data_IF_877387570027
#
_entry.id   IF_877387570027
#
_cell.length_a   1.000
_cell.length_b   1.000
_cell.length_c   1.000
_cell.angle_alpha   90.00
_cell.angle_beta   90.00
_cell.angle_gamma   90.00
#
_symmetry.space_group_name_H-M   'P 1'
#
loop_
_entity.id
_entity.type
_entity.pdbx_description
1 polymer ?
#
# COMPACT_ATOMS: atom_id res chain seq x y z
N UNK A 1 13.86 -6.93 -45.62
CA UNK A 1 14.60 -6.43 -44.62
C UNK A 1 13.27 -6.00 -43.50
N UNK A 2 13.00 -6.07 -42.87
CA UNK A 2 11.52 -5.22 -41.78
C UNK A 2 10.63 -6.22 -41.00
N UNK A 3 10.22 -7.34 -41.11
CA UNK A 3 9.46 -8.11 -39.83
C UNK A 3 10.31 -8.34 -39.02
N UNK A 4 11.58 -8.68 -38.49
CA UNK A 4 12.30 -9.28 -37.94
C UNK A 4 12.57 -8.02 -36.64
N UNK A 5 12.51 -6.82 -37.31
CA UNK A 5 12.54 -5.26 -36.07
C UNK A 5 11.49 -5.27 -35.31
N UNK A 6 10.42 -5.43 -36.37
CA UNK A 6 9.18 -5.06 -35.21
C UNK A 6 8.57 -6.41 -35.08
N UNK A 7 9.21 -7.73 -34.86
CA UNK A 7 8.90 -8.55 -33.30
C UNK A 7 9.90 -8.03 -32.38
N UNK A 8 10.87 -8.01 -32.79
CA UNK A 8 11.65 -7.15 -31.18
C UNK A 8 11.23 -6.22 -30.60
N UNK A 9 10.55 -5.75 -31.31
CA UNK A 9 10.04 -4.49 -30.46
C UNK A 9 8.63 -4.82 -29.73
N UNK A 10 7.92 -6.14 -30.10
CA UNK A 10 6.73 -5.98 -29.76
C UNK A 10 6.87 -7.26 -28.40
N UNK A 11 7.99 -8.03 -28.40
CA UNK A 11 8.70 -8.72 -27.82
C UNK A 11 9.25 -7.35 -26.41
N UNK A 12 9.56 -6.89 -26.66
CA UNK A 12 9.92 -5.65 -25.74
C UNK A 12 9.07 -4.69 -24.92
N UNK A 13 8.04 -4.95 -25.21
CA UNK A 13 6.69 -4.67 -24.66
C UNK A 13 5.80 -5.23 -24.25
N UNK A 14 6.15 -6.89 -24.07
CA UNK A 14 6.03 -7.66 -23.13
C UNK A 14 6.44 -8.10 -22.12
N UNK A 15 7.52 -7.59 -21.60
CA UNK A 15 8.17 -7.36 -20.45
C UNK A 15 7.80 -6.57 -19.66
N UNK A 16 6.87 -6.02 -19.21
CA UNK A 16 5.78 -5.29 -18.44
C UNK A 16 5.59 -5.92 -16.94
N UNK A 17 6.65 -5.69 -16.39
CA UNK A 17 6.63 -5.90 -14.25
C UNK A 17 5.00 -6.75 -14.55
N UNK A 18 4.78 -7.72 -13.75
CA UNK A 18 3.60 -7.62 -12.44
C UNK A 18 3.03 -6.22 -11.90
N UNK A 19 2.15 -5.28 -12.61
CA UNK A 19 1.66 -3.96 -11.66
C UNK A 19 0.90 -4.13 -10.70
N UNK A 20 1.79 -4.67 -9.80
CA UNK A 20 1.17 -4.64 -7.66
C UNK A 20 0.95 -3.23 -7.36
N UNK A 21 -0.22 -2.90 -6.55
CA UNK A 21 -0.72 -1.71 -6.18
C UNK A 21 1.14 -1.44 -4.64
N UNK A 22 1.56 -0.93 -4.61
CA UNK A 22 2.65 -0.31 -4.15
C UNK A 22 2.84 0.80 -4.05
N UNK A 23 3.73 1.25 -2.55
CA UNK A 23 2.88 2.80 -1.72
C UNK A 23 4.13 3.79 -3.13
N UNK A 24 4.80 3.08 -3.92
CA UNK A 24 5.38 3.96 -4.89
C UNK A 24 4.84 3.69 -6.24
N UNK A 25 4.43 4.52 -7.08
CA UNK A 25 3.89 4.45 -8.60
C UNK A 25 5.83 4.22 -9.20
N UNK A 26 5.04 3.99 -10.71
CA UNK A 26 6.48 4.24 -11.68
C UNK A 26 6.94 5.59 -12.15
N UNK A 27 8.24 5.79 -12.48
CA UNK A 27 8.46 7.47 -12.45
C UNK A 27 8.12 8.41 -13.35
N UNK A 28 7.68 9.21 -12.71
CA UNK A 28 6.34 10.19 -13.15
C UNK A 28 5.20 9.85 -12.61
N UNK A 29 4.76 9.29 -12.18
CA UNK A 29 3.06 8.65 -12.04
C UNK A 29 2.55 8.92 -11.17
N UNK A 30 1.00 9.15 -10.72
CA UNK A 30 0.71 9.49 -9.96
C UNK A 30 0.08 8.79 -9.01
N UNK A 31 -0.51 8.46 -7.99
CA UNK A 31 -1.71 7.70 -7.03
C UNK A 31 -2.42 8.12 -6.20
N UNK A 32 -3.51 7.86 -6.50
CA UNK A 32 -4.44 8.11 -5.55
C UNK A 32 -5.00 7.27 -4.49
N UNK A 33 -5.36 7.24 -2.97
CA UNK A 33 -5.65 5.99 -2.43
C UNK A 33 -6.55 6.67 -1.42
N UNK A 34 -7.65 5.56 -1.01
CA UNK A 34 -8.53 6.14 0.20
C UNK A 34 -8.65 4.63 1.04
N UNK A 35 -8.20 5.05 2.42
CA UNK A 35 -8.23 3.72 3.57
C UNK A 35 -9.18 4.64 4.45
N UNK A 36 -9.89 3.51 4.78
CA UNK A 36 -11.04 3.98 6.02
C UNK A 36 -11.09 2.37 6.94
N UNK A 37 -11.01 2.54 8.36
CA UNK A 37 -11.11 1.66 9.32
C UNK A 37 -12.12 2.49 10.72
N UNK A 38 -12.21 1.57 11.58
CA UNK A 38 -13.30 1.75 13.08
C UNK A 38 -12.44 2.88 13.35
N UNK A 39 -10.76 3.44 13.12
CA UNK A 39 -10.19 4.69 14.09
C UNK A 39 -10.03 5.32 12.95
N UNK A 40 -10.01 5.47 12.02
CA UNK A 40 -9.75 6.45 10.68
C UNK A 40 -9.98 6.15 9.26
N UNK A 41 -10.01 7.76 8.57
CA UNK A 41 -10.12 7.17 7.48
C UNK A 41 -9.11 8.41 6.17
N UNK A 42 -8.39 8.10 5.54
CA UNK A 42 -7.22 8.98 4.82
C UNK A 42 -8.11 8.86 3.12
N UNK A 43 -7.63 10.60 2.41
CA UNK A 43 -7.46 10.37 1.40
C UNK A 43 -6.00 10.41 1.25
N UNK A 44 -5.23 9.74 0.49
CA UNK A 44 -3.78 10.37 -0.18
C UNK A 44 -3.73 10.19 -1.23
N UNK A 45 -3.07 11.97 -2.02
CA UNK A 45 -2.41 11.89 -3.21
C UNK A 45 -0.74 11.81 -3.40
N UNK A 46 -0.15 11.00 -4.28
CA UNK A 46 1.17 11.16 -4.42
C UNK A 46 1.50 11.13 -5.79
N UNK A 47 2.73 11.68 -5.75
CA UNK A 47 3.65 11.84 -6.95
C UNK A 47 5.22 11.05 -6.73
N UNK A 48 5.51 10.18 -7.58
CA UNK A 48 6.72 9.49 -7.58
C UNK A 48 7.98 10.22 -8.70
N UNK A 49 8.42 11.42 -8.30
CA UNK A 49 9.56 11.46 -8.90
C UNK A 49 10.58 10.34 -10.03
N UNK A 50 10.80 9.33 -9.00
CA UNK A 50 11.56 8.54 -9.45
C UNK A 50 10.70 6.92 -8.75
N UNK A 51 11.37 6.36 -9.17
CA UNK A 51 10.91 4.69 -8.85
C UNK A 51 11.17 3.96 -7.66
N UNK A 52 12.07 5.02 -6.70
CA UNK A 52 12.68 5.18 -5.83
C UNK A 52 11.94 5.55 -4.23
N UNK A 53 11.31 6.57 -4.94
CA UNK A 53 10.55 7.38 -3.48
C UNK A 53 9.23 8.30 -4.02
N UNK A 54 8.36 8.45 -3.59
CA UNK A 54 7.11 9.02 -3.30
C UNK A 54 7.03 10.17 -2.72
N UNK A 55 6.26 11.68 -2.95
CA UNK A 55 5.69 12.49 -1.94
C UNK A 55 4.29 12.93 -2.41
N UNK A 56 3.82 13.39 -1.35
CA UNK A 56 2.15 13.68 -1.39
C UNK A 56 1.77 14.08 -0.26
N UNK A 57 0.64 14.35 -0.74
CA UNK A 57 -0.36 14.73 0.71
C UNK A 57 -1.53 13.86 1.24
N UNK A 58 -1.94 13.96 2.50
CA UNK A 58 -2.47 12.78 3.25
C UNK A 58 -3.56 13.71 4.07
N UNK A 59 -4.83 13.56 3.61
CA UNK A 59 -5.77 14.43 4.67
C UNK A 59 -6.24 13.02 5.51
N UNK A 60 -6.36 13.44 6.72
CA UNK A 60 -6.79 12.56 7.88
C UNK A 60 -7.79 12.41 8.19
N UNK A 61 -8.85 12.06 8.98
CA UNK A 61 -10.15 12.38 9.86
C UNK A 61 -9.60 10.90 10.54
N UNK A 62 -9.04 11.33 11.96
CA UNK A 62 -8.54 10.27 12.99
C UNK A 62 -10.21 10.59 14.22
N UNK A 63 -10.60 9.46 13.92
CA UNK A 63 -11.73 9.14 14.87
C UNK A 63 -11.73 9.20 15.99
N UNK A 64 -10.46 8.53 16.37
CA UNK A 64 -9.99 8.04 17.72
C UNK A 64 -10.29 9.61 18.42
N UNK A 65 -9.46 10.44 17.98
CA UNK A 65 -9.44 11.81 18.53
C UNK A 65 -10.25 12.49 17.99
N UNK A 66 -11.58 12.04 17.38
CA UNK A 66 -12.14 13.28 16.74
C UNK A 66 -11.48 14.73 16.23
N UNK A 67 -10.27 14.00 15.21
CA UNK A 67 -9.32 15.51 14.92
C UNK A 67 -9.40 15.31 13.34
N UNK A 68 -9.34 16.37 12.53
CA UNK A 68 -8.71 16.13 11.05
C UNK A 68 -7.26 17.26 10.34
N UNK A 69 -7.15 16.50 9.81
CA UNK A 69 -5.40 17.49 9.59
C UNK A 69 -5.03 16.61 8.02
N UNK A 70 -4.27 18.02 7.71
CA UNK A 70 -3.14 17.53 6.29
C UNK A 70 -1.97 16.56 6.52
N UNK A 71 -1.45 15.66 6.03
CA UNK A 71 0.26 15.48 6.02
C UNK A 71 0.49 15.52 5.03
N UNK A 72 2.10 16.08 4.94
CA UNK A 72 2.87 15.69 3.79
C UNK A 72 3.99 14.27 4.31
N UNK A 73 3.38 13.29 3.22
CA UNK A 73 4.16 12.00 3.92
C UNK A 73 4.77 11.94 2.37
N UNK A 74 6.14 11.44 2.64
CA UNK A 74 7.17 10.64 1.55
C UNK A 74 7.49 8.96 1.98
N UNK A 75 7.84 8.39 0.61
CA UNK A 75 7.76 6.33 1.15
C UNK A 75 9.20 6.76 0.36
N UNK A 76 10.04 5.71 0.82
CA UNK A 76 11.38 5.45 0.44
C UNK A 76 11.54 4.45 -0.03
N UNK A 77 11.90 3.28 -1.15
CA UNK A 77 12.18 2.26 -1.45
C UNK A 77 13.65 1.90 -1.13
N UNK A 78 13.58 1.49 -0.24
CA UNK A 78 15.01 0.90 0.88
C UNK A 78 15.78 -0.14 -0.30
N UNK A 79 15.28 -1.33 -0.60
CA UNK A 79 15.12 -2.52 -1.65
C UNK A 79 14.36 -3.16 -2.20
N UNK A 80 14.74 -3.72 -3.43
CA UNK A 80 13.60 -4.42 -4.28
C UNK A 80 14.46 -5.63 -4.56
N UNK A 81 13.84 -7.03 -4.54
CA UNK A 81 14.58 -7.98 -4.66
C UNK A 81 13.06 -8.59 -6.17
N UNK A 82 13.64 -8.82 -7.32
CA UNK A 82 12.82 -9.44 -8.38
C UNK A 82 13.60 -10.57 -8.86
N UNK A 83 12.87 -11.50 -8.74
CA UNK A 83 13.32 -12.81 -9.23
C UNK A 83 12.43 -13.72 -10.16
N UNK A 84 12.66 -15.11 -10.88
CA UNK A 84 11.44 -15.53 -11.67
C UNK A 84 10.13 -15.78 -10.60
N UNK A 85 10.08 -16.18 -10.08
CA UNK A 85 9.33 -16.49 -9.16
C UNK A 85 8.66 -15.94 -8.10
N UNK A 86 9.27 -14.64 -7.25
CA UNK A 86 8.69 -13.61 -6.63
C UNK A 86 9.52 -12.23 -6.39
N UNK A 87 8.63 -11.75 -5.88
CA UNK A 87 9.08 -10.14 -5.56
C UNK A 87 9.33 -9.99 -4.22
N UNK A 88 10.19 -9.08 -3.73
CA UNK A 88 10.15 -8.36 -2.38
C UNK A 88 10.70 -6.91 -2.08
N UNK A 89 10.31 -6.21 -1.51
CA UNK A 89 10.00 -4.96 -1.37
C UNK A 89 10.68 -4.40 0.55
N UNK A 90 11.05 -3.17 0.55
CA UNK A 90 11.17 -2.60 1.84
C UNK A 90 11.61 -1.58 1.67
N UNK A 91 10.14 -0.56 2.50
CA UNK A 91 10.59 0.77 2.26
C UNK A 91 10.42 1.46 3.67
N UNK A 92 11.00 2.85 3.90
CA UNK A 92 10.82 3.58 4.58
C UNK A 92 9.92 4.62 4.38
N UNK A 93 9.01 4.53 5.39
CA UNK A 93 7.55 6.12 5.24
C UNK A 93 8.15 7.30 6.30
N UNK A 94 7.79 8.67 6.63
CA UNK A 94 7.75 9.45 6.96
C UNK A 94 6.80 10.68 6.60
N UNK A 95 6.06 10.81 7.55
CA UNK A 95 4.94 11.80 7.13
C UNK A 95 5.25 12.93 8.43
N UNK A 96 4.59 14.80 8.28
CA UNK A 96 4.27 15.49 9.20
C UNK A 96 2.93 16.77 9.06
N UNK A 97 2.57 16.45 9.89
CA UNK A 97 1.28 17.23 10.01
C UNK A 97 1.24 18.60 9.36
N UNK A 98 0.62 19.05 8.78
CA UNK A 98 0.45 20.72 8.67
C UNK A 98 -0.38 21.21 9.78
N UNK A 99 -0.63 20.89 10.24
CA UNK A 99 -1.50 21.32 11.65
C UNK A 99 -0.79 21.89 12.60
N UNK A 100 -0.05 20.70 13.26
CA UNK A 100 1.01 21.00 14.33
C UNK A 100 2.47 20.14 14.25
N UNK A 101 3.61 20.71 14.06
CA UNK A 101 4.94 20.44 13.43
C UNK A 101 5.02 19.23 14.41
N UNK A 102 4.61 18.89 15.56
CA UNK A 102 5.06 18.14 16.53
C UNK A 102 4.31 16.56 16.43
N UNK A 103 3.29 16.70 15.47
CA UNK A 103 2.86 15.67 15.12
C UNK A 103 3.00 14.95 14.07
N UNK A 104 3.76 13.75 13.81
CA UNK A 104 4.55 13.24 12.88
C UNK A 104 4.55 11.93 13.01
N UNK A 105 4.92 10.87 12.10
CA UNK A 105 4.94 9.18 11.90
C UNK A 105 6.28 9.22 11.23
N UNK A 106 7.01 7.83 11.31
CA UNK A 106 8.23 7.04 10.59
C UNK A 106 7.64 5.85 10.49
N UNK A 107 8.00 5.14 9.83
CA UNK A 107 7.62 3.48 10.00
C UNK A 107 8.42 2.75 8.69
N UNK A 108 8.58 1.55 9.17
CA UNK A 108 8.59 0.50 7.90
C UNK A 108 7.78 -0.50 7.10
N UNK A 109 7.50 -0.62 6.45
CA UNK A 109 7.08 -1.45 5.14
C UNK A 109 7.65 -2.21 4.54
N UNK A 110 7.52 -3.71 4.54
CA UNK A 110 7.49 -4.92 3.65
C UNK A 110 7.11 -5.61 3.33
N UNK A 111 7.04 -6.15 2.04
CA UNK A 111 6.09 -7.04 1.31
C UNK A 111 6.48 -8.31 0.59
N UNK A 112 6.47 -9.42 0.63
CA UNK A 112 7.04 -10.20 -0.41
C UNK A 112 5.85 -11.56 -1.21
N UNK A 113 5.81 -11.21 -2.43
CA UNK A 113 4.74 -12.05 -2.79
C UNK A 113 5.42 -12.95 -3.95
N UNK A 114 3.98 -14.15 -4.36
CA UNK A 114 4.49 -14.82 -5.90
C UNK A 114 3.60 -15.00 -6.40
N UNK A 115 3.15 -15.52 -7.59
CA UNK A 115 2.08 -15.71 -8.20
C UNK A 115 1.04 -16.39 -7.50
N UNK A 116 1.18 -16.77 -6.10
CA UNK A 116 0.42 -17.05 -5.34
C UNK A 116 0.01 -17.40 -4.17
N UNK A 117 1.22 -16.90 -3.66
CA UNK A 117 1.17 -16.35 -2.23
C UNK A 117 1.58 -14.40 -1.83
N UNK A 118 0.95 -14.11 -0.95
CA UNK A 118 1.48 -12.70 -0.47
C UNK A 118 1.47 -13.08 1.16
N UNK A 119 2.54 -11.98 1.69
CA UNK A 119 2.82 -11.29 2.74
C UNK A 119 3.51 -10.05 3.12
N UNK A 120 2.91 -9.62 4.34
CA UNK A 120 3.26 -8.10 4.57
C UNK A 120 3.25 -7.80 5.53
N UNK A 121 4.03 -6.68 6.32
CA UNK A 121 4.30 -6.43 7.42
C UNK A 121 4.15 -4.75 7.30
N UNK A 122 3.83 -3.87 8.18
CA UNK A 122 3.79 -2.42 8.21
C UNK A 122 4.14 -1.86 9.94
N UNK A 123 4.96 -1.10 10.24
CA UNK A 123 4.77 -0.70 11.66
C UNK A 123 5.43 0.55 11.36
N UNK A 124 4.40 1.73 12.01
CA UNK A 124 4.08 2.95 12.04
C UNK A 124 4.36 3.33 13.43
N UNK A 125 5.41 4.06 13.97
CA UNK A 125 5.83 5.10 14.93
C UNK A 125 4.72 6.28 15.29
N UNK A 126 3.91 6.74 15.75
CA UNK A 126 3.30 8.07 15.27
C UNK A 126 3.54 9.03 16.49
N UNK A 127 4.08 9.86 16.31
CA UNK A 127 3.90 11.11 17.38
C UNK A 127 2.67 11.96 17.56
N UNK A 128 2.17 11.96 18.32
CA UNK A 128 0.89 13.33 18.39
C UNK A 128 0.94 13.78 19.61
N UNK A 129 0.26 15.05 19.79
CA UNK A 129 0.14 15.84 20.42
C UNK A 129 -0.41 15.15 21.87
N UNK A 130 -1.69 14.47 21.56
CA UNK A 130 -2.67 14.04 22.54
C UNK A 130 -1.85 13.12 23.42
N UNK A 131 -1.19 11.75 22.16
CA UNK A 131 -0.29 11.07 23.10
C UNK A 131 0.31 10.48 21.84
N UNK A 132 1.50 9.55 21.77
CA UNK A 132 2.38 8.67 20.93
C UNK A 132 1.44 7.36 20.94
N UNK A 133 1.72 6.59 19.93
CA UNK A 133 1.29 5.69 19.80
C UNK A 133 1.95 4.28 18.65
N UNK A 134 1.72 2.88 18.61
CA UNK A 134 1.93 2.46 17.65
C UNK A 134 1.26 1.73 16.73
N UNK A 135 0.77 1.64 15.30
CA UNK A 135 0.55 1.07 14.39
C UNK A 135 1.38 -0.19 13.95
N UNK A 136 0.87 -1.45 14.05
CA UNK A 136 1.77 -2.82 13.58
C UNK A 136 0.59 -3.67 12.64
N UNK A 137 0.85 -3.79 11.88
CA UNK A 137 -0.08 -4.91 10.73
C UNK A 137 0.82 -6.10 10.37
N UNK A 138 0.36 -7.13 10.12
CA UNK A 138 0.77 -8.15 9.33
C UNK A 138 -0.17 -8.63 8.42
N UNK A 139 0.52 -9.00 7.07
CA UNK A 139 -0.72 -9.43 5.83
C UNK A 139 -0.28 -11.03 5.70
N UNK A 140 -1.33 -12.47 5.33
CA UNK A 140 -1.00 -13.38 4.74
C UNK A 140 -2.19 -13.48 4.02
N UNK A 141 -1.44 -13.75 2.21
CA UNK A 141 -2.92 -14.18 1.58
C UNK A 141 -2.36 -15.26 0.54
N UNK A 142 -3.15 -15.58 0.10
CA UNK A 142 -3.21 -16.65 -1.29
C UNK A 142 -4.18 -16.23 -2.37
N UNK A 143 -3.80 -16.84 -3.78
CA UNK A 143 -4.39 -16.25 -4.70
C UNK A 143 -5.16 -17.85 -5.14
N UNK A 144 -6.85 -17.72 -5.39
CA UNK A 144 -7.06 -19.32 -5.43
C UNK A 144 -7.32 -19.65 -6.56
N UNK A 145 -6.51 -18.99 -7.84
CA UNK A 145 -6.22 -18.69 -9.38
C UNK A 145 -4.83 -18.05 -9.55
N UNK A 146 -4.55 -18.44 -10.88
CA UNK A 146 -3.45 -17.64 -11.04
C UNK A 146 -4.10 -16.61 -12.49
N UNK A 147 -4.06 -15.63 -12.22
CA UNK A 147 -4.84 -14.74 -12.99
C UNK A 147 -3.27 -14.08 -14.38
N UNK A 148 -3.73 -13.75 -15.34
CA UNK A 148 -2.54 -13.53 -16.16
C UNK A 148 -2.80 -12.14 -16.56
N UNK A 149 -1.84 -11.59 -17.27
CA UNK A 149 -1.72 -9.89 -17.14
C UNK A 149 -2.83 -9.61 -17.55
N UNK A 150 -3.43 -7.86 -17.14
CA UNK A 150 -4.57 -7.52 -17.41
C UNK A 150 -6.30 -7.88 -16.91
N UNK A 151 -5.92 -9.21 -16.00
CA UNK A 151 -6.90 -9.82 -15.70
C UNK A 151 -7.34 -9.62 -14.49
N UNK A 152 -8.42 -9.84 -13.39
CA UNK A 152 -8.75 -9.56 -12.01
C UNK A 152 -8.11 -10.39 -11.41
N UNK A 153 -6.91 -10.21 -10.58
CA UNK A 153 -5.88 -10.90 -9.54
C UNK A 153 -6.93 -10.61 -8.35
N UNK A 154 -7.57 -11.80 -7.70
CA UNK A 154 -8.37 -12.04 -6.42
C UNK A 154 -7.58 -12.66 -5.18
N UNK A 155 -6.84 -12.41 -4.10
CA UNK A 155 -6.79 -13.01 -2.75
C UNK A 155 -7.21 -13.22 -1.47
N UNK A 156 -7.15 -13.92 -1.32
CA UNK A 156 -8.00 -14.45 0.29
C UNK A 156 -6.73 -14.11 0.80
N UNK A 157 -6.88 -13.11 2.25
CA UNK A 157 -5.91 -12.57 2.93
C UNK A 157 -6.64 -12.94 4.02
N UNK A 158 -5.61 -12.85 5.20
CA UNK A 158 -6.07 -12.86 6.59
C UNK A 158 -5.20 -11.22 6.83
N UNK A 159 -5.59 -10.56 7.47
CA UNK A 159 -4.65 -9.35 8.41
C UNK A 159 -4.92 -9.37 9.98
N UNK A 160 -3.84 -9.06 10.70
CA UNK A 160 -3.37 -8.61 11.89
C UNK A 160 -3.23 -7.78 11.93
N UNK A 161 -3.76 -6.69 12.94
CA UNK A 161 -3.16 -5.30 13.18
C UNK A 161 -3.64 -5.13 14.79
N UNK A 162 -2.17 -4.69 14.99
CA UNK A 162 -2.76 -3.64 16.57
C UNK A 162 -2.59 -2.05 16.68
N UNK A 163 -3.59 -1.32 17.29
CA UNK A 163 -3.29 -0.21 17.71
C UNK A 163 -2.71 0.01 18.78
N UNK A 164 -1.94 0.79 19.24
CA UNK A 164 -1.73 0.53 20.61
C UNK A 164 -2.42 1.79 21.84
N UNK A 165 -3.26 2.50 20.76
CA UNK A 165 -4.72 3.31 21.38
C UNK A 165 -4.97 2.40 22.20
N UNK A 166 -5.99 0.87 21.77
CA UNK A 166 -6.94 0.29 21.91
C UNK A 166 -6.30 -1.31 22.65
N UNK A 167 -4.76 -1.65 22.38
CA UNK A 167 -3.70 -2.28 22.91
C UNK A 167 -4.29 -3.51 23.05
N UNK A 168 -4.70 -3.76 21.49
CA UNK A 168 -5.68 -5.21 21.18
C UNK A 168 -4.99 -5.67 19.35
N UNK A 169 -4.68 -6.97 19.76
CA UNK A 169 -4.45 -7.27 18.43
C UNK A 169 -6.08 -7.84 17.70
N UNK A 170 -5.97 -7.30 16.31
CA UNK A 170 -7.77 -7.86 15.65
C UNK A 170 -6.95 -8.52 15.11
N UNK A 171 -7.60 -9.82 14.39
CA UNK A 171 -7.11 -10.45 13.33
C UNK A 171 -8.73 -10.67 12.37
N UNK A 172 -8.67 -10.39 10.76
CA UNK A 172 -9.69 -10.67 10.24
C UNK A 172 -9.55 -11.09 9.08
N UNK A 173 -10.13 -11.56 8.58
CA UNK A 173 -10.15 -11.94 6.71
C UNK A 173 -10.53 -10.60 6.38
N UNK A 174 -10.00 -10.65 4.45
CA UNK A 174 -9.92 -9.74 3.80
C UNK A 174 -9.76 -10.41 2.48
N UNK A 175 -10.84 -9.80 1.30
CA UNK A 175 -10.10 -9.81 -0.16
C UNK A 175 -9.50 -8.69 -0.58
N UNK A 176 -8.74 -9.06 -1.63
CA UNK A 176 -7.93 -8.12 -2.03
C UNK A 176 -8.23 -8.45 -4.19
N UNK A 177 -9.06 -7.85 -4.76
CA UNK A 177 -8.76 -7.36 -5.74
C UNK A 177 -8.32 -6.26 -6.38
N UNK A 178 -7.29 -6.63 -7.38
CA UNK A 178 -6.34 -6.38 -8.46
C UNK A 178 -6.70 -6.13 -10.10
N UNK A 179 -6.27 -5.22 -10.59
CA UNK A 179 -6.74 -5.28 -12.21
C UNK A 179 -5.95 -3.77 -12.30
N UNK A 180 -5.21 -3.82 -13.37
CA UNK A 180 -4.36 -2.81 -13.74
C UNK A 180 -3.75 -1.96 -12.56
N UNK A 181 -4.15 -0.49 -12.79
CA UNK A 181 -3.64 0.34 -11.72
C UNK A 181 -4.69 0.33 -10.89
N UNK A 182 -5.62 -0.32 -10.85
CA UNK A 182 -6.38 0.03 -9.29
C UNK A 182 -7.03 -1.51 -8.64
N UNK A 183 -6.39 -1.06 -7.42
CA UNK A 183 -6.42 -2.15 -6.39
C UNK A 183 -7.77 -1.88 -5.24
N UNK A 184 -8.37 -2.45 -4.97
CA UNK A 184 -9.35 -2.46 -3.84
C UNK A 184 -9.39 -4.01 -3.01
N UNK A 185 -9.40 -3.44 -1.30
CA UNK A 185 -9.17 -4.25 -0.24
C UNK A 185 -10.49 -4.22 0.38
N UNK A 186 -11.36 -4.81 1.08
CA UNK A 186 -12.61 -5.13 1.75
C UNK A 186 -12.16 -5.91 2.90
N UNK A 187 -12.52 -5.81 4.09
CA UNK A 187 -12.49 -6.79 5.53
C UNK A 187 -13.58 -6.26 6.01
N UNK A 188 -13.82 -6.90 6.74
CA UNK A 188 -15.12 -6.84 8.04
C UNK A 188 -14.73 -7.01 9.43
N UNK A 189 -14.46 -6.23 9.96
CA UNK A 189 -13.88 -5.92 11.40
C UNK A 189 -14.82 -5.92 12.63
N UNK A 190 -15.91 -7.02 12.93
CA UNK A 190 -17.03 -6.58 13.78
C UNK A 190 -17.80 -5.64 13.26
N UNK A 191 -18.18 -4.79 14.00
CA UNK A 191 -19.79 -4.31 13.16
C UNK A 191 -18.93 -2.86 11.66
N UNK A 192 -17.65 -2.50 11.82
CA UNK A 192 -16.89 -1.71 10.64
C UNK A 192 -16.18 -2.73 9.76
N UNK A 193 -16.23 -1.56 8.61
CA UNK A 193 -15.61 -2.24 7.55
C UNK A 193 -14.45 -1.57 7.25
N UNK A 194 -13.41 -2.05 6.74
CA UNK A 194 -11.97 -2.01 6.48
C UNK A 194 -11.67 -1.79 5.04
N UNK A 195 -11.53 -0.94 4.72
CA UNK A 195 -11.50 -0.07 3.00
C UNK A 195 -10.66 0.10 3.08
N UNK A 196 -9.44 -0.42 1.71
CA UNK A 196 -8.47 0.04 1.00
C UNK A 196 -8.65 -0.07 -0.90
N UNK A 197 -8.79 1.39 -0.58
CA UNK A 197 -8.90 1.44 -2.42
C UNK A 197 -7.44 2.65 -2.81
N UNK A 198 -7.12 2.10 -4.20
CA UNK A 198 -6.17 2.76 -4.31
C UNK A 198 -6.01 2.80 -6.19
N UNK A 199 -5.52 3.87 -6.87
CA UNK A 199 -5.87 4.16 -8.50
C UNK A 199 -4.45 4.70 -8.65
N UNK A 200 -3.90 4.07 -9.88
CA UNK A 200 -2.47 4.74 -10.07
C UNK A 200 -2.73 5.14 -11.93
N UNK A 201 -1.99 6.43 -12.11
CA UNK A 201 -1.79 6.74 -13.43
C UNK A 201 -0.53 7.95 -14.13
#
# INVERSE_FOLDING_TARGET
MGIHKFIGLVVALLATSLVEARPISWTGGSTIMYKSSSMMSSYYYHYSPSFKYSVGAEYINDRYYNDQYISIRSTYLVDRKNTKASQRNLYLTASVSTKKNEDFYYGVHGDWETRRYFTSFSILDKRASQKDYTESEFQLGVAPYLGEYNQLHTWIMLKSKEDTRDDKWKTYPFIKLFKGGFLLEVGSKESHWDLHFMKRF
#
